data_IF_802398358343
#
_entry.id   IF_802398358343
#
_cell.length_a   1.000
_cell.length_b   1.000
_cell.length_c   1.000
_cell.angle_alpha   90.00
_cell.angle_beta   90.00
_cell.angle_gamma   90.00
#
_symmetry.space_group_name_H-M   'P 1'
#
loop_
_entity.id
_entity.type
_entity.pdbx_description
1 polymer ?
#
# COMPACT_ATOMS: atom_id res chain seq x y z
N UNK A 1 -15.16 12.27 5.41
CA UNK A 1 -16.37 12.40 4.52
C UNK A 1 -16.13 11.33 3.11
N UNK A 2 -15.57 11.86 1.96
CA UNK A 2 -15.13 10.46 1.26
C UNK A 2 -15.40 9.45 1.39
N UNK A 3 -14.83 8.77 2.18
CA UNK A 3 -15.40 7.21 2.26
C UNK A 3 -17.09 6.81 2.93
N UNK A 4 -17.48 8.12 4.08
CA UNK A 4 -18.72 7.80 4.47
C UNK A 4 -19.92 8.14 2.99
N UNK A 5 -19.20 9.16 2.54
CA UNK A 5 -20.16 8.97 1.07
C UNK A 5 -19.40 7.92 0.19
N UNK A 6 -18.86 7.55 -0.46
CA UNK A 6 -18.47 6.50 -0.81
C UNK A 6 -19.50 5.08 -0.30
N UNK A 7 -19.90 4.74 1.00
CA UNK A 7 -20.45 3.35 1.59
C UNK A 7 -21.20 3.42 1.32
N UNK A 8 -22.09 4.61 1.75
CA UNK A 8 -23.65 5.04 1.55
C UNK A 8 -24.17 5.38 0.20
N UNK A 9 -23.30 5.75 -0.74
CA UNK A 9 -23.42 5.90 -2.33
C UNK A 9 -23.33 4.38 -2.87
N UNK A 10 -22.31 3.88 -2.25
CA UNK A 10 -22.37 2.27 -2.80
C UNK A 10 -23.62 1.20 -2.53
N UNK A 11 -24.09 1.37 -1.26
CA UNK A 11 -25.44 0.55 -0.32
C UNK A 11 -26.59 1.16 -1.12
N UNK A 12 -26.65 2.70 -1.52
CA UNK A 12 -28.01 3.23 -3.13
C UNK A 12 -27.65 2.81 -3.50
N UNK A 13 -26.97 3.23 -4.61
CA UNK A 13 -26.47 2.74 -5.84
C UNK A 13 -26.57 1.36 -6.24
N UNK A 14 -25.71 0.43 -5.57
CA UNK A 14 -25.46 -1.31 -5.50
C UNK A 14 -26.91 -1.94 -5.87
N UNK A 15 -27.59 -1.55 -4.45
CA UNK A 15 -28.53 -2.96 -3.48
C UNK A 15 -29.71 -1.65 -3.47
N UNK A 16 -29.75 -0.43 -3.59
CA UNK A 16 -31.62 -0.15 -3.83
C UNK A 16 -31.54 0.08 -5.21
N UNK A 17 -30.65 0.87 -6.02
CA UNK A 17 -31.01 0.75 -8.07
C UNK A 17 -30.66 -0.53 -8.30
N UNK A 18 -29.74 -1.38 -8.00
CA UNK A 18 -29.72 -2.86 -8.96
C UNK A 18 -28.66 -2.29 -9.76
N UNK A 19 -28.13 -1.43 -9.87
CA UNK A 19 -26.85 -0.99 -11.34
C UNK A 19 -25.87 -1.57 -10.82
N UNK A 20 -25.35 -2.54 -9.76
CA UNK A 20 -24.69 -3.34 -10.37
C UNK A 20 -23.14 -2.78 -10.38
N UNK A 21 -22.22 -2.69 -10.97
CA UNK A 21 -20.79 -2.37 -11.60
C UNK A 21 -20.79 -1.08 -11.68
N UNK A 22 -21.56 -0.25 -12.38
CA UNK A 22 -22.19 0.98 -12.65
C UNK A 22 -22.46 1.52 -11.49
N UNK A 23 -22.90 1.30 -10.84
CA UNK A 23 -23.41 2.07 -9.61
C UNK A 23 -22.39 2.63 -8.47
N UNK A 24 -21.19 1.39 -8.43
CA UNK A 24 -20.08 1.41 -7.43
C UNK A 24 -19.09 2.01 -7.96
N UNK A 25 -18.99 2.30 -9.61
CA UNK A 25 -18.18 3.46 -10.21
C UNK A 25 -18.83 4.77 -9.89
N UNK A 26 -20.02 5.31 -10.17
CA UNK A 26 -21.03 6.56 -10.04
C UNK A 26 -20.59 7.10 -8.63
N UNK A 27 -20.93 6.10 -7.44
CA UNK A 27 -20.63 6.12 -6.20
C UNK A 27 -18.54 6.61 -5.69
N UNK A 28 -18.16 6.01 -6.21
CA UNK A 28 -16.80 6.26 -6.46
C UNK A 28 -16.32 8.00 -7.06
N UNK A 29 -16.83 8.17 -7.58
CA UNK A 29 -16.70 9.26 -9.12
C UNK A 29 -17.45 10.27 -7.80
N UNK A 30 -18.59 10.64 -7.70
CA UNK A 30 -19.24 11.34 -6.81
C UNK A 30 -18.93 11.77 -5.78
N UNK A 31 -18.10 10.17 -4.68
CA UNK A 31 -17.78 10.75 -3.46
C UNK A 31 -16.10 11.42 -3.68
N UNK A 32 -15.53 11.29 -4.65
CA UNK A 32 -14.43 11.69 -5.07
C UNK A 32 -14.52 13.31 -5.09
N UNK A 33 -15.97 13.59 -6.27
CA UNK A 33 -15.77 15.23 -6.98
C UNK A 33 -16.33 15.54 -5.48
N UNK A 34 -16.97 15.47 -4.28
CA UNK A 34 -17.55 15.84 -2.95
C UNK A 34 -16.27 16.29 -2.28
N UNK A 35 -15.44 15.04 -2.44
CA UNK A 35 -14.27 15.16 -1.80
C UNK A 35 -13.28 16.31 -1.89
N UNK A 36 -13.04 16.09 -3.27
CA UNK A 36 -12.25 17.53 -3.85
C UNK A 36 -13.08 19.07 -3.65
N UNK A 37 -14.41 18.97 -3.91
CA UNK A 37 -14.96 20.28 -3.48
C UNK A 37 -15.07 20.66 -2.19
N UNK A 38 -14.96 19.88 -1.08
CA UNK A 38 -15.04 20.15 0.09
C UNK A 38 -13.83 20.45 0.57
N UNK A 39 -12.51 19.93 0.00
CA UNK A 39 -10.80 20.24 0.18
C UNK A 39 -10.50 21.65 -0.28
N UNK A 40 -11.53 21.91 -1.69
CA UNK A 40 -11.13 23.42 -2.13
C UNK A 40 -11.92 24.28 -1.60
N UNK A 41 -12.84 24.53 -0.65
CA UNK A 41 -13.47 25.04 0.41
C UNK A 41 -12.86 25.03 1.79
N UNK A 42 -12.01 24.62 2.13
CA UNK A 42 -11.28 24.59 3.35
C UNK A 42 -10.25 25.38 3.16
N UNK A 43 -9.53 24.92 1.68
CA UNK A 43 -8.18 25.62 1.30
C UNK A 43 -8.29 27.22 1.34
N UNK A 44 -10.01 27.86 0.80
CA UNK A 44 -10.43 28.86 1.06
C UNK A 44 -10.96 29.80 2.46
N UNK A 45 -10.26 28.88 3.62
CA UNK A 45 -11.13 29.17 4.64
C UNK A 45 -10.03 30.42 5.12
N UNK A 46 -10.24 31.38 5.43
CA UNK A 46 -9.33 32.22 5.82
C UNK A 46 -9.00 31.90 7.69
N UNK A 47 -7.29 32.00 7.49
CA UNK A 47 -6.97 30.93 8.89
C UNK A 47 -6.20 29.74 8.51
N UNK A 48 -6.09 28.84 7.67
CA UNK A 48 -6.17 27.93 6.71
C UNK A 48 -4.15 28.16 6.55
N UNK A 49 -3.23 27.64 6.98
CA UNK A 49 -1.81 28.04 6.76
C UNK A 49 -1.25 27.52 5.51
N UNK A 50 -2.60 26.81 4.24
CA UNK A 50 -2.15 26.63 3.15
C UNK A 50 -3.46 27.61 2.47
N UNK A 51 -3.22 28.34 1.68
CA UNK A 51 -4.77 29.63 0.73
C UNK A 51 -4.38 29.72 -0.28
N UNK A 52 -5.67 29.35 -1.40
CA UNK A 52 -5.37 29.23 -2.57
C UNK A 52 -5.85 30.99 -2.63
N UNK A 53 -5.18 31.69 -2.91
CA UNK A 53 -6.04 33.38 -2.98
C UNK A 53 -6.75 33.36 -4.73
N UNK A 54 -6.85 32.46 -5.06
CA UNK A 54 -7.74 32.34 -6.21
C UNK A 54 -6.95 31.57 -7.50
N UNK A 55 -7.69 30.82 -8.39
CA UNK A 55 -7.52 30.02 -9.33
C UNK A 55 -6.44 30.90 -10.47
N UNK A 56 -7.08 31.94 -10.36
CA UNK A 56 -6.04 32.97 -11.65
C UNK A 56 -4.68 33.28 -11.03
N UNK A 57 -4.62 33.17 -9.53
CA UNK A 57 -3.33 33.43 -8.98
C UNK A 57 -1.93 32.34 -9.37
N UNK A 58 -2.25 31.21 -9.97
CA UNK A 58 -1.80 29.70 -10.72
C UNK A 58 -0.68 30.19 -11.56
N UNK A 59 -0.24 30.97 -11.16
CA UNK A 59 1.03 30.79 -12.65
C UNK A 59 2.30 29.92 -12.64
N UNK A 60 2.78 28.98 -13.89
CA UNK A 60 3.17 27.94 -13.70
C UNK A 60 4.65 28.22 -13.33
N UNK A 61 5.55 28.25 -12.63
CA UNK A 61 6.86 28.10 -11.54
C UNK A 61 7.44 27.27 -13.15
N UNK A 62 8.64 27.15 -13.45
CA UNK A 62 9.57 26.13 -13.69
C UNK A 62 9.96 25.87 -12.87
N UNK A 63 11.08 26.63 -11.71
CA UNK A 63 11.99 26.04 -10.70
C UNK A 63 11.17 25.02 -9.82
N UNK A 64 9.55 25.88 -9.57
CA UNK A 64 8.77 25.12 -8.48
C UNK A 64 8.59 23.41 -8.78
N UNK A 65 8.30 23.33 -10.33
CA UNK A 65 7.83 22.62 -11.28
C UNK A 65 8.55 21.25 -11.14
N UNK A 66 10.13 21.71 -11.59
CA UNK A 66 11.03 20.96 -11.69
C UNK A 66 11.82 20.13 -10.28
N UNK A 67 11.49 20.85 -9.12
CA UNK A 67 11.79 20.51 -7.59
C UNK A 67 10.85 18.95 -7.21
N UNK A 68 9.53 19.67 -7.22
CA UNK A 68 8.49 18.64 -7.60
C UNK A 68 8.75 17.60 -8.36
N UNK A 69 8.78 17.56 -9.51
CA UNK A 69 9.56 16.41 -10.64
C UNK A 69 10.17 15.78 -10.14
N UNK A 70 11.37 16.21 -9.39
CA UNK A 70 12.22 15.53 -9.44
C UNK A 70 12.35 14.59 -8.18
N UNK A 71 11.28 14.92 -7.26
CA UNK A 71 10.76 13.43 -6.38
C UNK A 71 9.66 12.78 -7.04
N UNK A 72 8.94 13.75 -7.54
CA UNK A 72 7.94 12.60 -8.31
C UNK A 72 8.54 11.44 -9.72
N UNK A 73 8.97 11.87 -10.21
CA UNK A 73 9.67 11.46 -11.32
C UNK A 73 9.71 9.89 -11.12
N UNK A 74 10.93 9.80 -9.43
CA UNK A 74 11.26 8.47 -9.55
C UNK A 74 10.38 7.88 -8.86
N UNK A 75 9.68 8.10 -7.86
CA UNK A 75 8.43 7.66 -7.27
C UNK A 75 7.02 7.40 -7.93
N UNK A 76 6.87 7.80 -9.47
CA UNK A 76 5.94 7.49 -10.30
C UNK A 76 6.93 6.04 -10.68
N UNK A 77 7.54 6.04 -11.43
CA UNK A 77 8.79 5.08 -12.20
C UNK A 77 8.95 3.70 -11.27
N UNK A 78 8.85 3.87 -9.95
CA UNK A 78 8.93 3.17 -8.62
C UNK A 78 7.62 2.43 -8.67
N UNK A 79 6.70 3.06 -8.69
CA UNK A 79 5.30 2.93 -8.56
C UNK A 79 4.70 1.71 -9.48
N UNK A 80 5.17 2.52 -10.97
CA UNK A 80 5.03 1.56 -12.30
C UNK A 80 5.56 0.37 -12.50
N UNK A 81 6.99 0.34 -12.02
CA UNK A 81 7.48 -0.91 -12.20
C UNK A 81 6.99 -1.71 -10.80
N UNK A 82 6.52 -1.51 -9.79
CA UNK A 82 6.14 -1.93 -9.34
C UNK A 82 4.45 -3.21 -9.23
N UNK A 83 3.75 -1.64 -9.91
CA UNK A 83 2.39 -2.52 -10.63
C UNK A 83 3.33 -3.78 -11.76
N UNK A 84 3.82 -3.43 -12.57
CA UNK A 84 4.35 -4.39 -13.89
C UNK A 84 4.77 -5.89 -13.04
N UNK A 85 5.29 -5.99 -12.16
CA UNK A 85 6.10 -6.67 -10.97
C UNK A 85 4.98 -7.42 -10.96
N UNK A 86 4.22 -7.04 -9.70
CA UNK A 86 2.81 -7.67 -9.42
C UNK A 86 2.04 -8.31 -10.47
N UNK A 87 2.19 -7.82 -11.69
CA UNK A 87 0.93 -8.29 -13.21
C UNK A 87 1.92 -9.81 -13.45
N UNK A 88 3.48 -9.58 -13.75
CA UNK A 88 4.43 -10.55 -13.83
C UNK A 88 3.60 -11.77 -12.66
N UNK A 89 3.87 -11.68 -11.66
CA UNK A 89 3.89 -12.08 -10.31
C UNK A 89 1.87 -13.17 -10.63
N UNK A 90 0.95 -12.28 -10.71
CA UNK A 90 0.05 -12.71 -10.96
C UNK A 90 -0.31 -13.80 -11.92
N UNK A 91 0.30 -13.40 -13.26
CA UNK A 91 0.26 -13.85 -14.12
C UNK A 91 0.83 -15.34 -14.03
N UNK A 92 1.87 -15.41 -13.11
CA UNK A 92 2.62 -16.83 -12.86
C UNK A 92 1.83 -17.45 -12.06
N UNK A 93 1.12 -17.10 -10.89
CA UNK A 93 0.23 -17.33 -9.81
C UNK A 93 -0.79 -18.43 -10.94
N UNK A 94 -1.49 -17.61 -12.16
CA UNK A 94 -2.36 -17.65 -12.51
C UNK A 94 -2.07 -19.47 -13.45
N UNK A 95 -0.60 -19.70 -13.70
CA UNK A 95 -0.44 -21.13 -13.91
C UNK A 95 -0.03 -22.37 -13.12
N UNK A 96 -0.77 -21.75 -12.10
CA UNK A 96 -0.80 -22.54 -10.81
C UNK A 96 -2.38 -23.27 -10.13
N UNK A 97 -3.26 -22.98 -11.01
CA UNK A 97 -4.27 -23.19 -11.28
C UNK A 97 -5.18 -22.32 -10.34
N UNK A 98 -6.62 -22.63 -10.33
CA UNK A 98 -7.78 -21.93 -10.10
C UNK A 98 -7.61 -22.21 -8.06
N UNK A 99 -7.67 -22.67 -7.66
CA UNK A 99 -7.32 -23.05 -6.25
C UNK A 99 -6.14 -22.36 -5.89
N UNK A 100 -4.87 -22.71 -6.65
CA UNK A 100 -3.98 -21.36 -6.27
C UNK A 100 -4.11 -19.74 -6.24
N UNK A 101 -5.30 -19.40 -7.78
CA UNK A 101 -5.45 -17.78 -8.12
C UNK A 101 -6.61 -17.49 -6.62
N UNK A 102 -7.76 -18.20 -5.97
CA UNK A 102 -8.31 -17.89 -5.06
C UNK A 102 -7.73 -17.81 -3.70
N UNK A 103 -6.78 -18.78 -3.05
CA UNK A 103 -6.09 -18.62 -2.39
C UNK A 103 -5.17 -17.28 -2.40
N UNK A 104 -4.59 -17.16 -3.40
CA UNK A 104 -3.62 -15.82 -3.29
C UNK A 104 -4.68 -14.53 -3.45
N UNK A 105 -5.61 -14.36 -3.89
CA UNK A 105 -7.06 -13.82 -3.86
C UNK A 105 -7.32 -12.78 -2.13
N UNK A 106 -7.44 -14.06 -1.49
CA UNK A 106 -8.15 -13.97 0.04
C UNK A 106 -6.90 -13.50 0.67
N UNK A 107 -4.99 -14.23 0.38
CA UNK A 107 -4.14 -14.13 0.92
C UNK A 107 -3.58 -12.54 0.65
N UNK A 108 -3.55 -11.53 -0.29
CA UNK A 108 -3.33 -10.88 -0.72
C UNK A 108 -4.45 -9.14 0.11
N UNK A 109 -5.96 -9.96 -0.21
CA UNK A 109 -6.85 -8.94 0.76
C UNK A 109 -6.36 -8.98 1.84
N UNK A 110 -6.07 -10.30 2.86
CA UNK A 110 -6.42 -10.61 4.50
C UNK A 110 -4.65 -9.38 4.40
N UNK A 111 -3.82 -9.41 3.29
CA UNK A 111 -2.63 -9.14 3.89
C UNK A 111 -2.56 -7.35 3.62
N UNK A 112 -3.51 -7.19 2.87
CA UNK A 112 -3.45 -5.37 2.39
C UNK A 112 -4.44 -5.08 3.65
N UNK A 113 -4.98 -5.95 4.35
CA UNK A 113 -5.88 -5.41 5.45
C UNK A 113 -4.69 -5.08 7.20
N UNK A 114 -4.14 -6.28 6.92
CA UNK A 114 -3.69 -6.42 7.53
C UNK A 114 -1.96 -5.60 7.93
N UNK A 115 -2.06 -4.79 6.95
CA UNK A 115 -0.67 -3.62 6.52
C UNK A 115 -1.39 -2.38 6.92
N UNK A 116 -2.54 -2.15 7.17
CA UNK A 116 -3.29 -0.27 6.78
C UNK A 116 -2.59 0.28 7.81
N UNK A 117 -2.78 -0.51 9.57
CA UNK A 117 -2.25 0.48 10.69
C UNK A 117 -0.43 1.03 9.99
N UNK A 118 0.25 0.02 9.89
CA UNK A 118 1.78 0.41 9.47
C UNK A 118 1.88 1.22 8.36
N UNK A 119 1.04 1.30 7.26
CA UNK A 119 1.09 2.06 6.48
C UNK A 119 0.42 3.46 6.33
N UNK A 120 -0.84 3.43 7.38
CA UNK A 120 -0.85 5.08 7.89
C UNK A 120 0.14 5.41 8.38
N UNK A 121 0.82 5.25 8.99
CA UNK A 121 1.78 5.49 10.32
C UNK A 121 3.38 5.75 8.85
N UNK A 122 3.41 5.19 8.18
CA UNK A 122 4.10 5.48 6.73
C UNK A 122 3.97 6.77 6.24
N UNK A 123 2.50 7.08 5.44
CA UNK A 123 2.43 8.25 5.48
C UNK A 123 1.98 9.18 6.43
N UNK A 124 2.02 9.19 7.77
CA UNK A 124 2.63 9.87 8.46
C UNK A 124 3.72 10.48 8.62
N UNK A 125 4.49 9.70 8.89
CA UNK A 125 6.16 9.60 8.41
C UNK A 125 6.37 10.15 7.34
N UNK A 126 6.30 10.53 6.40
CA UNK A 126 6.95 10.77 5.24
C UNK A 126 6.60 12.96 5.37
N UNK A 127 5.36 12.78 5.77
CA UNK A 127 5.06 14.45 6.42
C UNK A 127 5.45 15.06 7.31
N UNK A 128 5.42 13.96 8.74
CA UNK A 128 6.32 14.43 9.65
C UNK A 128 7.70 14.80 9.82
N UNK A 129 8.79 13.89 8.97
CA UNK A 129 9.59 14.07 9.02
C UNK A 129 10.01 15.23 8.03
N UNK A 130 9.42 15.41 6.78
CA UNK A 130 9.52 16.20 5.46
C UNK A 130 9.61 17.72 6.68
N UNK A 131 8.18 17.80 6.96
CA UNK A 131 8.21 19.33 8.05
C UNK A 131 9.24 19.53 8.97
N UNK A 132 9.66 18.68 9.92
CA UNK A 132 11.11 18.97 10.82
C UNK A 132 12.28 19.26 9.82
N UNK A 133 12.58 18.27 8.66
CA UNK A 133 13.42 19.05 7.76
C UNK A 133 13.44 19.99 7.07
N UNK A 134 12.25 20.26 6.46
CA UNK A 134 12.28 21.82 5.71
C UNK A 134 11.99 22.75 7.13
N UNK A 135 11.99 22.82 8.40
CA UNK A 135 12.41 23.84 9.20
C UNK A 135 13.52 23.84 9.73
N UNK A 136 14.57 22.81 9.35
CA UNK A 136 16.22 22.41 9.71
C UNK A 136 16.08 22.27 11.06
N UNK A 137 14.85 21.64 11.60
CA UNK A 137 15.37 20.82 13.04
C UNK A 137 15.79 18.91 12.53
N UNK A 138 16.93 19.02 12.27
CA UNK A 138 17.06 17.59 12.23
C UNK A 138 17.60 16.41 13.21
N UNK A 139 17.64 16.94 14.43
CA UNK A 139 17.40 16.06 15.65
C UNK A 139 15.50 16.07 16.16
N UNK A 140 14.64 16.77 15.60
CA UNK A 140 13.89 16.54 15.85
C UNK A 140 12.77 15.36 14.74
N UNK A 141 13.92 15.65 13.53
CA UNK A 141 13.31 14.69 12.64
C UNK A 141 14.04 13.47 12.84
N UNK A 142 15.01 13.25 13.74
CA UNK A 142 15.48 11.66 13.45
C UNK A 142 14.59 10.92 14.94
N UNK A 143 14.68 12.32 16.00
CA UNK A 143 13.57 11.61 17.10
C UNK A 143 11.87 11.13 16.79
N UNK A 144 11.32 11.90 15.45
CA UNK A 144 9.80 11.49 15.04
C UNK A 144 10.15 10.41 14.63
N UNK A 145 10.97 10.08 13.52
CA UNK A 145 11.33 8.60 12.74
C UNK A 145 11.25 7.55 13.52
N UNK A 146 12.09 7.44 14.80
CA UNK A 146 12.27 6.16 15.51
C UNK A 146 11.01 6.27 16.01
N UNK A 147 10.29 7.25 17.01
CA UNK A 147 8.88 7.01 17.54
C UNK A 147 7.87 6.19 16.35
N UNK A 148 7.76 6.96 15.14
CA UNK A 148 7.38 6.79 14.60
C UNK A 148 7.40 5.26 13.31
N UNK A 149 8.51 4.94 13.36
CA UNK A 149 9.10 3.34 13.31
C UNK A 149 8.29 2.50 14.62
N UNK A 150 8.52 2.71 15.51
CA UNK A 150 8.47 1.94 16.44
C UNK A 150 6.87 1.61 16.80
N UNK A 151 6.27 2.93 16.48
CA UNK A 151 4.81 2.92 16.01
C UNK A 151 3.72 2.21 15.15
N UNK A 152 4.92 2.15 14.27
CA UNK A 152 4.50 1.11 12.66
C UNK A 152 4.49 -0.07 13.20
N UNK A 153 5.87 -0.61 14.13
CA UNK A 153 6.04 -1.81 14.20
C UNK A 153 5.35 -2.82 15.60
N UNK A 154 4.56 -1.59 16.41
CA UNK A 154 3.39 -2.05 17.48
C UNK A 154 2.05 -2.12 16.88
N UNK A 155 1.76 -0.91 15.72
CA UNK A 155 0.75 -0.97 14.81
C UNK A 155 0.54 -2.84 13.81
N UNK A 156 1.83 -2.69 13.40
CA UNK A 156 1.76 -4.41 12.47
C UNK A 156 1.98 -5.65 13.47
N UNK A 157 2.19 -5.32 14.89
CA UNK A 157 2.28 -6.62 15.91
C UNK A 157 1.27 -7.04 16.03
N UNK A 158 0.11 -6.04 16.70
CA UNK A 158 -0.94 -5.90 17.26
C UNK A 158 -2.05 -6.80 15.75
N UNK A 159 -1.97 -6.48 14.56
CA UNK A 159 -2.72 -6.46 13.65
C UNK A 159 -2.35 -7.95 13.21
N UNK A 160 -0.95 -8.58 13.19
CA UNK A 160 -0.37 -9.71 12.54
C UNK A 160 -0.73 -10.72 13.53
N UNK A 161 -0.50 -10.27 14.84
CA UNK A 161 -0.59 -11.45 16.35
C UNK A 161 -2.13 -11.56 16.57
N UNK A 162 -3.13 -11.11 15.99
CA UNK A 162 -4.66 -10.88 16.26
C UNK A 162 -4.63 -11.73 15.33
N UNK A 163 -4.56 -11.77 13.82
CA UNK A 163 -4.97 -12.62 12.62
C UNK A 163 -3.95 -13.92 12.66
N UNK A 164 -3.02 -14.38 13.06
CA UNK A 164 -1.92 -15.68 13.50
C UNK A 164 -3.07 -16.33 14.84
N UNK A 165 -3.96 -16.07 15.17
CA UNK A 165 -4.78 -16.59 16.23
C UNK A 165 -5.91 -16.73 15.79
N UNK A 166 -6.32 -15.73 14.84
CA UNK A 166 -7.82 -16.07 13.97
C UNK A 166 -7.83 -16.11 12.62
N UNK A 167 -6.63 -16.65 12.12
CA UNK A 167 -6.32 -16.65 10.77
C UNK A 167 -7.29 -18.22 10.07
N UNK A 168 -7.74 -19.33 10.86
CA UNK A 168 -8.31 -20.29 10.95
C UNK A 168 -9.86 -20.18 10.76
N UNK A 169 -10.49 -19.22 11.36
CA UNK A 169 -11.48 -18.83 11.27
C UNK A 169 -11.89 -17.67 10.83
N UNK A 170 -11.29 -17.00 10.31
CA UNK A 170 -11.28 -15.90 9.31
C UNK A 170 -11.77 -16.24 8.03
N UNK A 171 -10.43 -16.86 7.34
CA UNK A 171 -10.59 -17.64 6.20
C UNK A 171 -11.81 -18.57 6.15
N UNK A 172 -12.47 -19.40 7.33
CA UNK A 172 -13.14 -20.28 7.04
C UNK A 172 -14.33 -19.22 7.05
N UNK A 173 -15.14 -18.05 7.92
CA UNK A 173 -16.16 -17.55 7.62
C UNK A 173 -16.61 -16.56 6.74
N UNK A 174 -15.56 -16.00 6.15
CA UNK A 174 -15.34 -15.01 5.24
C UNK A 174 -15.22 -15.27 3.95
N UNK A 175 -14.79 -16.07 3.32
CA UNK A 175 -14.13 -16.98 2.18
C UNK A 175 -14.59 -18.01 2.21
N UNK A 176 -15.39 -18.49 1.26
CA UNK A 176 -15.88 -20.16 1.24
C UNK A 176 -15.31 -20.31 -0.01
N UNK A 177 -13.75 -20.86 0.24
CA UNK A 177 -13.19 -21.57 -0.75
C UNK A 177 -12.78 -22.96 -0.37
N UNK A 178 -12.45 -23.87 -1.54
CA UNK A 178 -12.65 -25.10 -1.93
C UNK A 178 -11.52 -25.05 -0.54
N UNK A 179 -11.22 -26.72 -0.17
CA UNK A 179 -10.38 -27.26 0.92
C UNK A 179 -9.16 -26.59 0.49
N UNK A 180 -9.12 -27.40 -0.79
CA UNK A 180 -7.60 -27.39 -1.21
C UNK A 180 -7.00 -25.39 -1.12
N UNK A 181 -7.81 -24.43 -1.62
CA UNK A 181 -7.35 -22.95 -1.61
C UNK A 181 -7.37 -22.71 -0.49
N UNK A 182 -8.46 -23.05 1.02
CA UNK A 182 -8.30 -22.98 1.87
C UNK A 182 -6.57 -23.49 2.42
N UNK A 183 -6.37 -24.55 2.67
CA UNK A 183 -5.53 -25.31 3.02
C UNK A 183 -3.47 -23.98 2.52
N UNK A 184 -3.81 -23.57 1.23
CA UNK A 184 -2.79 -23.07 0.23
C UNK A 184 -2.76 -21.85 1.30
N UNK A 185 -3.99 -21.17 1.16
CA UNK A 185 -4.64 -19.81 1.98
C UNK A 185 -3.74 -19.57 3.32
N UNK A 186 -4.47 -20.52 4.38
CA UNK A 186 -3.75 -20.64 5.36
C UNK A 186 -2.58 -20.93 5.79
N UNK A 187 -1.44 -21.87 4.65
CA UNK A 187 0.04 -21.57 4.65
C UNK A 187 0.70 -20.23 4.41
N UNK A 188 0.31 -19.73 3.74
CA UNK A 188 0.69 -18.40 3.00
C UNK A 188 0.21 -17.40 3.83
N UNK A 189 -0.85 -17.58 5.00
CA UNK A 189 -1.37 -15.92 5.83
C UNK A 189 -0.20 -16.65 7.16
N UNK A 190 -0.08 -17.90 7.66
CA UNK A 190 1.09 -17.83 8.40
C UNK A 190 2.21 -17.37 8.31
N UNK A 191 2.92 -17.99 7.48
CA UNK A 191 4.30 -17.46 6.87
C UNK A 191 4.34 -16.13 6.77
N UNK A 192 2.97 -15.19 5.95
CA UNK A 192 3.33 -13.63 5.67
C UNK A 192 3.12 -13.06 7.33
N UNK A 193 2.21 -13.76 8.03
CA UNK A 193 2.11 -12.82 9.27
C UNK A 193 4.05 -13.21 10.09
N UNK A 194 4.06 -14.24 10.40
CA UNK A 194 5.86 -14.13 10.82
C UNK A 194 6.71 -13.36 10.16
N UNK A 195 6.85 -13.31 8.91
CA UNK A 195 7.96 -12.38 8.24
C UNK A 195 7.49 -10.58 8.40
N UNK A 196 6.08 -10.50 8.48
CA UNK A 196 5.72 -8.88 8.26
C UNK A 196 5.89 -8.34 9.51
N UNK A 197 5.54 -8.85 10.77
CA UNK A 197 5.82 -8.76 12.29
C UNK A 197 7.30 -8.36 11.83
N UNK A 198 8.71 -8.88 11.77
CA UNK A 198 9.53 -8.45 11.78
C UNK A 198 10.52 -7.70 10.39
N UNK A 199 10.03 -7.68 9.48
CA UNK A 199 10.26 -7.08 8.08
C UNK A 199 9.58 -6.12 7.39
N UNK A 200 8.37 -5.69 7.63
CA UNK A 200 7.29 -5.04 7.01
C UNK A 200 7.42 -3.77 7.14
N UNK A 201 7.11 -3.68 8.48
CA UNK A 201 7.60 -1.62 9.06
C UNK A 201 8.50 -1.20 8.69
N UNK A 202 9.81 -2.30 8.97
CA UNK A 202 11.03 -1.92 8.20
C UNK A 202 11.43 -1.08 6.83
N UNK A 203 11.10 -1.96 6.00
CA UNK A 203 10.88 -2.00 4.68
C UNK A 203 10.30 -1.23 4.26
N UNK A 204 9.19 -0.89 4.46
CA UNK A 204 7.98 0.57 3.76
C UNK A 204 8.18 1.50 4.78
N UNK A 205 8.49 1.79 5.89
CA UNK A 205 8.47 3.04 6.59
C UNK A 205 10.04 3.59 6.65
N UNK A 206 11.42 2.63 6.74
CA UNK A 206 12.10 3.54 6.68
C UNK A 206 12.27 4.36 4.79
N UNK A 207 12.09 3.14 4.07
CA UNK A 207 11.77 3.81 2.45
C UNK A 207 11.19 5.31 2.56
N UNK A 208 9.65 5.56 3.48
CA UNK A 208 9.44 6.71 3.66
C UNK A 208 10.27 7.65 4.27
N UNK A 209 10.85 7.44 5.10
CA UNK A 209 11.88 8.37 5.89
C UNK A 209 12.92 8.65 5.24
N UNK A 210 13.78 7.74 4.08
CA UNK A 210 14.81 8.42 2.95
C UNK A 210 13.86 9.14 1.83
N UNK A 211 12.61 8.88 1.69
CA UNK A 211 12.33 9.85 0.91
C UNK A 211 11.45 11.55 1.71
N UNK A 212 11.41 11.43 2.60
CA UNK A 212 11.15 12.37 3.33
C UNK A 212 12.60 13.69 3.44
N UNK A 213 13.95 12.68 3.66
CA UNK A 213 15.25 13.05 3.57
C UNK A 213 15.04 13.49 1.79
N UNK A 214 14.39 13.34 1.12
CA UNK A 214 14.56 14.01 -0.31
C UNK A 214 15.36 12.61 -1.26
N UNK A 215 15.98 11.78 -0.83
CA UNK A 215 16.36 10.55 -1.31
C UNK A 215 15.62 10.21 -1.79
N UNK A 216 15.14 9.92 -2.85
CA UNK A 216 13.97 9.28 -3.84
C UNK A 216 14.18 8.39 -5.10
N UNK A 217 15.75 9.00 -5.49
CA UNK A 217 16.46 8.41 -6.70
C UNK A 217 17.06 6.88 -5.69
N UNK A 218 17.52 7.01 -4.80
CA UNK A 218 17.88 6.15 -4.15
C UNK A 218 17.17 4.75 -3.82
N UNK A 219 16.14 5.06 -3.02
CA UNK A 219 15.00 4.45 -2.81
C UNK A 219 14.43 3.76 -4.27
N UNK A 220 14.07 4.90 -4.94
CA UNK A 220 13.24 4.02 -6.55
C UNK A 220 14.65 3.03 -6.72
N UNK A 221 15.81 2.85 -6.95
CA UNK A 221 17.14 2.14 -7.50
C UNK A 221 16.69 0.89 -7.01
N UNK A 222 16.86 0.98 -5.36
CA UNK A 222 16.82 -0.31 -4.61
C UNK A 222 15.50 -1.01 -4.23
N UNK A 223 14.62 -0.01 -4.57
CA UNK A 223 12.81 -1.01 -4.67
C UNK A 223 13.05 -2.17 -5.99
N UNK A 224 13.61 -0.56 -7.22
CA UNK A 224 13.28 -1.96 -8.59
C UNK A 224 14.12 -3.02 -8.87
N UNK A 225 15.24 -2.89 -7.70
CA UNK A 225 16.20 -3.71 -8.26
C UNK A 225 16.20 -4.68 -7.54
N UNK A 226 15.57 -4.53 -6.18
CA UNK A 226 14.72 -5.85 -5.33
C UNK A 226 14.06 -6.01 -6.17
N UNK A 227 12.85 -5.69 -6.13
CA UNK A 227 11.71 -6.18 -6.70
C UNK A 227 12.00 -7.31 -8.27
N UNK A 228 12.46 -6.78 -8.89
CA UNK A 228 12.97 -7.66 -10.31
C UNK A 228 13.22 -8.83 -10.12
N UNK A 229 14.70 -8.64 -8.72
CA UNK A 229 15.43 -9.77 -8.59
C UNK A 229 14.75 -11.04 -7.62
N UNK A 230 14.22 -10.32 -6.24
CA UNK A 230 14.11 -11.08 -5.75
C UNK A 230 12.46 -11.54 -5.88
N UNK A 231 11.42 -10.80 -6.14
CA UNK A 231 9.99 -10.93 -6.27
C UNK A 231 9.82 -11.65 -7.71
N UNK A 232 10.01 -11.04 -8.57
CA UNK A 232 10.24 -11.52 -10.06
C UNK A 232 11.19 -12.51 -10.39
N UNK A 233 12.04 -12.45 -10.44
CA UNK A 233 13.25 -13.59 -10.56
C UNK A 233 13.06 -14.89 -10.09
N UNK A 234 13.21 -14.78 -8.64
CA UNK A 234 13.12 -15.45 -7.73
C UNK A 234 12.22 -16.24 -7.97
N UNK A 235 10.55 -15.96 -7.67
CA UNK A 235 9.18 -16.56 -8.12
C UNK A 235 9.34 -17.78 -9.74
N UNK A 236 9.85 -17.05 -10.61
CA UNK A 236 10.00 -17.30 -11.78
C UNK A 236 11.05 -18.45 -12.14
N UNK A 237 11.77 -18.45 -11.02
CA UNK A 237 12.88 -19.73 -10.99
C UNK A 237 12.45 -20.91 -10.14
N UNK A 238 11.59 -20.24 -9.04
CA UNK A 238 11.26 -21.18 -8.54
C UNK A 238 9.93 -21.96 -9.07
N UNK A 239 9.01 -21.15 -9.82
CA UNK A 239 7.89 -22.10 -10.12
C UNK A 239 8.25 -22.85 -11.42
N UNK A 240 8.90 -22.46 -12.48
CA UNK A 240 9.62 -23.03 -14.19
C UNK A 240 10.45 -23.76 -13.99
N UNK A 241 11.74 -23.63 -12.41
CA UNK A 241 12.75 -24.31 -12.41
C UNK A 241 12.56 -25.96 -11.47
N UNK A 242 11.84 -25.09 -10.30
CA UNK A 242 11.53 -26.00 -8.85
C UNK A 242 10.35 -26.43 -8.71
N UNK A 243 9.43 -26.67 -9.63
CA UNK A 243 7.61 -26.59 -9.84
C UNK A 243 7.06 -26.29 -8.03
N UNK A 244 7.70 -25.17 -7.66
CA UNK A 244 7.33 -24.64 -6.47
C UNK A 244 5.52 -24.05 -6.28
N UNK A 245 4.94 -24.49 -5.43
CA UNK A 245 3.73 -23.98 -5.59
C UNK A 245 3.38 -22.46 -5.31
N UNK A 246 2.23 -21.87 -4.80
CA UNK A 246 1.90 -20.60 -4.13
C UNK A 246 2.55 -19.92 -2.71
N UNK A 247 3.11 -20.57 -2.09
CA UNK A 247 4.19 -20.23 -0.79
C UNK A 247 5.28 -20.00 -1.86
N UNK A 248 6.15 -20.64 -2.70
CA UNK A 248 7.12 -19.90 -3.54
C UNK A 248 7.35 -18.80 -3.67
N UNK A 249 6.13 -18.24 -4.61
CA UNK A 249 5.71 -17.31 -4.95
C UNK A 249 5.67 -16.15 -4.04
N UNK A 250 5.28 -16.85 -2.81
CA UNK A 250 5.36 -15.68 -1.55
C UNK A 250 6.62 -15.45 -0.86
N UNK A 251 7.19 -16.40 -0.96
CA UNK A 251 9.16 -16.35 -0.60
C UNK A 251 9.63 -15.45 -1.23
N UNK A 252 9.28 -15.11 -2.60
CA UNK A 252 10.23 -14.53 -3.22
C UNK A 252 9.46 -12.77 -2.66
N UNK A 253 8.32 -12.56 -2.52
CA UNK A 253 7.96 -11.40 -1.96
C UNK A 253 8.36 -11.23 -0.33
N UNK A 254 8.96 -11.68 0.17
CA UNK A 254 9.43 -11.98 1.78
C UNK A 254 11.08 -11.53 1.55
N UNK A 255 11.57 -12.43 0.30
CA UNK A 255 13.36 -11.64 -0.05
C UNK A 255 13.13 -10.36 -0.10
N UNK A 256 12.11 -9.94 -0.55
CA UNK A 256 12.00 -8.33 -1.59
C UNK A 256 12.12 -7.78 0.04
N UNK A 257 11.43 -7.44 1.08
CA UNK A 257 11.05 -6.78 2.51
C UNK A 257 12.68 -7.10 2.98
N UNK A 258 13.79 -8.14 2.83
CA UNK A 258 14.73 -7.81 3.83
C UNK A 258 16.02 -7.23 3.21
#
# INVERSE_FOLDING_TARGET
VRNVVNIGGNAILFFGFGMGVLGAALASLVSRAIACIAVLFLLQKPGCMLRIEGLAALRPNGRLIQRILRVGIPAGIENGMFQIGKLSVASLTSTLGTAAIAANAVANTTSTFLNIPASAVGLAVLTVVGQCLGAGEKEQAVWYARRLLLLAYAGAWIMNLSAFFFADKLALTLFHLSPEAQAMALQVMQWFNLFSIFFWPSSFTLSNILRAAGDASFTMSVSIVSMWVFRVGFCYLMVLCFHGQLLSIWMGMFLDWV
#
